data_IF_903835071929
#
_entry.id   IF_903835071929
#
_cell.length_a   1.000
_cell.length_b   1.000
_cell.length_c   1.000
_cell.angle_alpha   90.00
_cell.angle_beta   90.00
_cell.angle_gamma   90.00
#
_symmetry.space_group_name_H-M   'P 1'
#
loop_
_entity.id
_entity.type
_entity.pdbx_description
1 polymer ?
#
# COMPACT_ATOMS: atom_id res chain seq x y z
N UNK A 1 -12.73 53.21 -48.36
CA UNK A 1 -13.59 52.97 -46.89
C UNK A 1 -12.52 51.52 -46.39
N UNK A 2 -12.04 51.90 -45.44
CA UNK A 2 -10.77 50.80 -45.20
C UNK A 2 -11.24 50.89 -43.33
N UNK A 3 -11.82 49.50 -43.42
CA UNK A 3 -12.07 49.33 -42.10
C UNK A 3 -10.52 48.71 -41.36
N UNK A 4 -10.07 49.27 -40.20
CA UNK A 4 -9.10 49.10 -39.46
C UNK A 4 -9.99 47.84 -38.47
N UNK A 5 -9.16 46.60 -38.26
CA UNK A 5 -9.72 45.82 -37.44
C UNK A 5 -8.56 46.06 -36.17
N UNK A 6 -9.15 46.85 -34.87
CA UNK A 6 -8.18 46.75 -33.53
C UNK A 6 -8.28 45.35 -32.96
N UNK A 7 -7.08 44.64 -33.03
CA UNK A 7 -6.82 43.78 -32.16
C UNK A 7 -6.56 43.83 -30.58
N UNK A 8 -7.07 44.23 -29.57
CA UNK A 8 -6.76 44.35 -28.16
C UNK A 8 -5.78 42.84 -28.14
N UNK A 9 -4.39 42.62 -28.04
CA UNK A 9 -3.65 42.23 -27.05
C UNK A 9 -3.67 42.03 -25.75
N UNK A 10 -4.73 40.96 -25.08
CA UNK A 10 -4.78 40.92 -23.81
C UNK A 10 -3.55 40.84 -23.26
N UNK A 11 -2.90 41.37 -22.09
CA UNK A 11 -1.62 40.60 -21.54
C UNK A 11 -2.05 39.79 -20.69
N UNK A 12 -1.25 38.87 -20.47
CA UNK A 12 -1.42 37.92 -19.64
C UNK A 12 -1.53 38.47 -18.45
N UNK A 13 -2.59 38.24 -17.19
CA UNK A 13 -2.65 38.73 -15.71
C UNK A 13 -1.95 37.57 -15.30
N UNK A 14 -0.97 37.92 -14.90
CA UNK A 14 0.41 37.15 -13.45
C UNK A 14 -0.41 36.81 -13.12
N UNK A 15 -1.44 36.33 -11.91
CA UNK A 15 -2.03 35.95 -11.34
C UNK A 15 -0.66 35.74 -10.39
N UNK A 16 -0.29 36.34 -9.29
CA UNK A 16 0.89 35.75 -8.19
C UNK A 16 0.14 35.06 -7.07
N UNK A 17 1.05 34.10 -7.16
CA UNK A 17 0.58 32.86 -5.84
C UNK A 17 0.31 33.51 -4.16
N UNK A 18 -0.74 34.04 -3.85
CA UNK A 18 -0.89 34.64 -2.11
C UNK A 18 -0.93 33.55 -1.08
N UNK A 19 0.38 33.87 -0.64
CA UNK A 19 0.26 33.28 0.96
C UNK A 19 -0.50 34.27 1.75
N UNK A 20 -1.56 32.79 1.84
CA UNK A 20 -2.94 33.34 3.35
C UNK A 20 -2.10 32.54 4.48
N UNK A 21 -1.93 33.42 5.70
CA UNK A 21 -1.68 32.61 7.07
C UNK A 21 -3.24 32.67 8.05
N UNK A 22 -3.38 31.15 8.27
CA UNK A 22 -4.68 31.18 9.17
C UNK A 22 -4.06 30.55 10.38
N UNK A 23 -5.09 31.36 11.44
CA UNK A 23 -4.81 31.14 12.69
C UNK A 23 -5.88 30.34 12.93
N UNK A 24 -6.79 30.44 12.85
CA UNK A 24 -8.11 29.34 13.45
C UNK A 24 -8.88 29.18 12.42
N UNK A 25 -10.05 28.36 13.00
CA UNK A 25 -11.18 27.23 11.77
C UNK A 25 -11.55 28.17 10.40
N UNK A 26 -12.28 29.57 11.28
CA UNK A 26 -12.55 30.15 10.47
C UNK A 26 -12.09 30.77 9.27
N UNK A 27 -11.05 31.14 9.39
CA UNK A 27 -9.78 31.73 8.90
C UNK A 27 -9.93 30.88 7.79
N UNK A 28 -9.25 29.41 8.33
CA UNK A 28 -9.21 28.58 7.28
C UNK A 28 -10.81 28.07 5.99
N UNK A 29 -11.70 28.09 6.48
CA UNK A 29 -13.00 28.25 6.00
C UNK A 29 -12.76 29.26 4.52
N UNK A 30 -12.69 30.37 5.35
CA UNK A 30 -12.63 31.60 4.69
C UNK A 30 -11.24 31.65 3.49
N UNK A 31 -10.25 31.28 3.60
CA UNK A 31 -8.95 30.79 2.95
C UNK A 31 -9.30 30.18 1.37
N UNK A 32 -9.99 28.77 1.97
CA UNK A 32 -10.32 27.85 1.13
C UNK A 32 -11.37 28.16 0.23
N UNK A 33 -12.17 29.21 0.65
CA UNK A 33 -13.23 29.30 -0.41
C UNK A 33 -12.72 30.78 -0.99
N UNK A 34 -11.89 31.80 -0.54
CA UNK A 34 -11.64 32.08 -1.77
C UNK A 34 -10.12 31.53 -2.38
N UNK A 35 -9.51 30.92 -2.02
CA UNK A 35 -8.38 30.21 -3.14
C UNK A 35 -8.03 29.78 -4.33
N UNK A 36 -7.25 30.40 -5.34
CA UNK A 36 -7.24 30.36 -6.63
C UNK A 36 -6.28 29.22 -6.55
N UNK A 37 -5.79 28.73 -8.06
CA UNK A 37 -4.58 28.03 -8.75
C UNK A 37 -3.72 28.89 -8.43
N UNK A 38 -2.59 28.47 -7.87
CA UNK A 38 -1.04 28.87 -7.32
C UNK A 38 -1.31 29.20 -6.09
N UNK A 39 -2.42 29.90 -5.34
CA UNK A 39 -2.14 29.89 -3.71
C UNK A 39 -1.68 28.86 -2.83
N UNK A 40 -1.25 29.61 -1.52
CA UNK A 40 -0.75 28.35 0.17
C UNK A 40 -1.63 29.35 0.56
N UNK A 41 -2.27 28.13 1.47
CA UNK A 41 -3.15 28.58 2.45
C UNK A 41 -1.90 28.06 3.90
N UNK A 42 -1.25 28.74 4.36
CA UNK A 42 -0.32 28.50 5.96
C UNK A 42 -1.10 28.54 7.04
N UNK A 43 -1.21 27.02 7.55
CA UNK A 43 -1.86 27.35 9.08
C UNK A 43 -0.35 27.56 10.06
N UNK A 44 -0.89 27.97 10.93
CA UNK A 44 0.05 28.70 11.98
C UNK A 44 0.56 27.23 12.62
N UNK A 45 1.55 27.39 13.53
CA UNK A 45 2.00 26.50 14.66
C UNK A 45 1.04 26.19 15.87
N UNK A 46 1.28 24.71 16.06
CA UNK A 46 0.30 24.22 17.46
C UNK A 46 -0.98 23.82 17.09
N UNK A 47 -1.58 23.11 18.36
CA UNK A 47 -2.58 22.54 18.05
C UNK A 47 -4.35 23.20 17.66
N UNK A 48 -4.91 22.68 16.58
CA UNK A 48 -5.58 22.37 15.95
C UNK A 48 -6.51 21.22 16.22
N UNK A 49 -7.54 21.54 17.56
CA UNK A 49 -8.15 20.47 18.49
C UNK A 49 -9.58 20.42 17.49
N UNK A 50 -10.45 19.13 17.54
CA UNK A 50 -11.66 19.42 16.97
C UNK A 50 -12.26 20.08 15.51
N UNK A 51 -11.10 19.79 14.60
CA UNK A 51 -10.65 20.83 13.06
C UNK A 51 -11.19 19.32 12.01
N UNK A 52 -12.33 19.65 11.19
CA UNK A 52 -12.72 19.05 10.40
C UNK A 52 -12.55 20.12 9.36
N UNK A 53 -11.10 19.76 8.33
CA UNK A 53 -11.09 20.53 7.27
C UNK A 53 -11.35 19.81 6.02
N UNK A 54 -12.07 20.96 5.08
CA UNK A 54 -12.86 20.33 3.94
C UNK A 54 -11.76 21.12 2.83
N UNK A 55 -10.83 20.80 2.73
CA UNK A 55 -10.03 21.47 1.64
C UNK A 55 -10.16 21.03 -0.13
N UNK A 56 -11.39 21.89 -0.41
CA UNK A 56 -11.96 21.94 -1.88
C UNK A 56 -11.63 22.98 -2.33
N UNK A 57 -11.02 22.66 -3.70
CA UNK A 57 -10.37 23.69 -5.20
C UNK A 57 -10.06 23.07 -6.42
N UNK A 58 -9.87 23.92 -6.84
CA UNK A 58 -9.39 23.39 -8.33
C UNK A 58 -8.01 24.39 -9.00
N UNK A 59 -7.19 23.79 -8.10
CA UNK A 59 -5.63 24.43 -9.19
C UNK A 59 -5.50 23.82 -10.56
N UNK A 60 -4.20 24.08 -10.90
CA UNK A 60 -3.79 23.47 -12.23
C UNK A 60 -2.21 22.53 -11.90
N UNK A 61 -1.62 21.83 -12.93
CA UNK A 61 -1.04 21.16 -13.21
C UNK A 61 0.62 22.38 -12.65
N UNK A 62 0.42 23.34 -13.12
CA UNK A 62 1.17 24.18 -13.14
C UNK A 62 1.33 25.33 -12.18
N UNK A 63 -0.24 25.32 -11.62
CA UNK A 63 -0.43 26.16 -10.03
C UNK A 63 -1.49 25.53 -9.53
N UNK A 64 -0.86 24.20 -8.33
CA UNK A 64 -1.37 23.68 -7.74
C UNK A 64 -2.34 24.69 -6.31
N UNK A 65 -3.31 24.28 -5.68
CA UNK A 65 -3.75 25.32 -4.34
C UNK A 65 -3.36 24.17 -3.35
N UNK A 66 -2.22 25.06 -2.49
CA UNK A 66 -1.39 24.16 -1.28
C UNK A 66 -2.06 24.32 -0.10
N UNK A 67 -2.32 23.76 0.76
CA UNK A 67 -2.84 23.88 2.17
C UNK A 67 -1.49 22.94 3.25
N UNK A 68 -0.53 23.89 3.66
CA UNK A 68 0.49 23.35 4.57
C UNK A 68 0.66 24.33 6.07
N UNK A 69 1.29 23.54 6.41
CA UNK A 69 1.74 24.18 7.71
C UNK A 69 3.21 25.31 7.55
N UNK A 70 2.98 26.10 8.58
CA UNK A 70 4.00 26.92 8.50
C UNK A 70 5.89 26.33 8.85
N UNK A 71 5.62 25.52 9.54
CA UNK A 71 6.72 24.86 10.12
C UNK A 71 5.95 23.60 10.21
N UNK A 72 6.49 22.52 9.18
CA UNK A 72 6.17 21.07 9.16
C UNK A 72 6.50 20.61 10.09
N UNK A 73 5.47 19.79 10.76
CA UNK A 73 5.13 18.87 11.93
C UNK A 73 4.72 19.51 13.54
N UNK A 74 5.00 20.84 12.94
CA UNK A 74 4.28 21.89 13.94
C UNK A 74 2.77 22.14 14.18
N UNK A 75 2.30 22.05 13.05
CA UNK A 75 0.10 22.21 13.42
C UNK A 75 0.32 20.88 13.27
N UNK A 76 -0.57 20.39 14.26
CA UNK A 76 -1.19 19.64 15.13
C UNK A 76 -2.72 19.11 15.11
N UNK A 77 -3.11 18.41 14.72
CA UNK A 77 -4.50 18.27 14.54
C UNK A 77 -4.84 17.02 15.67
N UNK A 78 -5.82 17.60 16.31
CA UNK A 78 -5.96 16.46 18.07
C UNK A 78 -7.57 16.59 17.67
N UNK A 79 -7.86 15.35 18.77
CA UNK A 79 -9.61 15.10 19.03
C UNK A 79 -9.87 14.70 17.99
N UNK A 80 -11.09 15.43 17.81
CA UNK A 80 -12.08 14.94 16.25
C UNK A 80 -12.00 15.52 15.30
N UNK A 81 -10.35 15.68 15.21
CA UNK A 81 -10.25 16.49 13.55
C UNK A 81 -9.81 15.25 12.44
N UNK A 82 -10.02 15.82 11.20
CA UNK A 82 -10.64 15.17 10.12
C UNK A 82 -9.46 16.30 8.65
N UNK A 83 -9.47 15.31 7.66
CA UNK A 83 -9.35 16.39 6.97
C UNK A 83 -10.29 15.38 5.33
N UNK A 84 -10.98 16.18 4.66
CA UNK A 84 -11.19 16.06 3.39
C UNK A 84 -10.66 17.20 2.36
N UNK A 85 -10.18 16.14 1.18
CA UNK A 85 -9.71 16.76 -0.01
C UNK A 85 -10.36 16.32 -1.25
N UNK A 86 -11.14 17.70 -1.76
CA UNK A 86 -11.84 16.81 -3.08
C UNK A 86 -11.66 18.17 -4.05
N UNK A 87 -12.08 17.94 -5.51
CA UNK A 87 -11.56 18.59 -6.71
C UNK A 87 -9.92 18.01 -7.19
N UNK A 88 -9.14 19.48 -7.75
CA UNK A 88 -8.24 19.15 -8.63
C UNK A 88 -6.92 19.86 -8.28
N UNK A 89 -6.07 18.94 -8.75
CA UNK A 89 -4.49 19.59 -7.97
C UNK A 89 -4.35 20.53 -6.65
N UNK A 90 -4.67 19.68 -5.79
CA UNK A 90 -4.46 20.63 -3.88
C UNK A 90 -3.63 19.19 -3.57
N UNK A 91 -2.53 20.55 -2.92
CA UNK A 91 -1.37 19.52 -2.13
C UNK A 91 -2.13 19.88 -0.95
N UNK A 92 -1.65 18.74 0.38
CA UNK A 92 -1.39 18.95 1.98
C UNK A 92 -0.14 18.68 1.90
N UNK A 93 0.55 19.41 2.89
CA UNK A 93 1.77 19.31 3.44
C UNK A 93 1.84 19.45 5.27
N UNK A 94 3.25 18.95 5.58
CA UNK A 94 3.76 19.00 6.87
C UNK A 94 2.57 19.13 7.53
N UNK A 95 1.77 18.36 7.99
CA UNK A 95 0.37 18.31 8.56
C UNK A 95 0.36 16.92 9.72
N UNK A 96 0.45 17.31 10.97
CA UNK A 96 0.69 15.86 11.73
C UNK A 96 -1.24 15.62 12.44
N UNK A 97 -1.19 14.70 12.47
CA UNK A 97 -2.70 14.09 12.86
C UNK A 97 -2.69 13.06 14.65
N UNK A 98 -2.53 14.07 15.23
CA UNK A 98 -1.96 13.36 16.51
C UNK A 98 -2.96 12.44 16.97
N UNK A 99 -3.53 11.25 17.37
CA UNK A 99 -4.46 10.34 18.09
C UNK A 99 -5.81 10.73 17.56
N UNK A 100 -5.99 10.34 16.42
CA UNK A 100 -6.95 11.16 15.93
C UNK A 100 -8.38 10.13 16.42
N UNK A 101 -9.17 11.18 16.95
CA UNK A 101 -10.63 10.54 17.62
C UNK A 101 -11.39 9.27 16.00
N UNK A 102 -11.70 8.88 16.53
CA UNK A 102 -12.30 7.33 15.78
C UNK A 102 -13.22 7.78 15.64
N UNK A 103 -14.52 8.60 16.40
CA UNK A 103 -15.84 8.99 16.51
C UNK A 103 -16.12 9.35 14.81
N UNK A 104 -14.94 10.57 14.40
CA UNK A 104 -15.26 11.00 13.02
C UNK A 104 -15.38 10.18 12.28
N UNK A 105 -14.81 8.92 12.11
CA UNK A 105 -14.68 8.37 10.94
C UNK A 105 -13.47 8.33 10.83
N UNK A 106 -13.20 8.04 9.20
CA UNK A 106 -11.65 8.20 8.46
C UNK A 106 -10.89 9.07 9.14
N UNK A 107 -9.61 9.19 9.62
CA UNK A 107 -8.87 10.45 9.49
C UNK A 107 -9.00 11.50 8.11
N UNK A 108 -8.28 11.19 7.25
CA UNK A 108 -8.06 11.90 5.83
C UNK A 108 -8.97 10.86 5.00
N UNK A 109 -9.54 11.95 3.60
CA UNK A 109 -10.35 10.98 2.85
C UNK A 109 -9.87 12.17 1.67
N UNK A 110 -9.83 11.50 0.65
CA UNK A 110 -9.43 12.15 -1.19
C UNK A 110 -10.91 12.47 -1.66
N UNK A 111 -12.17 12.53 -0.64
CA UNK A 111 -13.15 13.23 -0.92
C UNK A 111 -13.71 14.13 0.18
N UNK A 112 -14.42 15.18 -0.08
CA UNK A 112 -15.16 15.65 0.53
C UNK A 112 -17.22 14.88 0.68
N UNK A 113 -17.75 14.78 -0.28
CA UNK A 113 -18.73 13.52 -0.27
C UNK A 113 -18.68 12.60 -1.19
N UNK A 114 -19.43 12.33 -1.47
CA UNK A 114 -19.87 10.87 -3.08
C UNK A 114 -20.00 11.74 -4.47
N UNK A 115 -19.53 12.88 -4.20
CA UNK A 115 -19.99 13.86 -5.76
C UNK A 115 -18.59 14.13 -6.14
N UNK A 116 -18.12 14.83 -4.57
CA UNK A 116 -16.58 15.82 -4.77
C UNK A 116 -15.62 15.06 -4.41
N UNK A 117 -15.16 14.61 -5.21
CA UNK A 117 -13.83 13.54 -5.56
C UNK A 117 -12.28 14.20 -5.41
N UNK A 118 -11.25 13.33 -5.58
CA UNK A 118 -10.25 14.57 -4.98
C UNK A 118 -9.45 13.83 -6.62
N UNK A 119 -8.53 14.69 -8.00
CA UNK A 119 -8.73 14.01 -8.84
C UNK A 119 -6.86 14.87 -8.92
N UNK A 120 -5.92 14.10 -8.96
CA UNK A 120 -4.54 14.81 -9.25
C UNK A 120 -3.83 15.42 -8.19
N UNK A 121 -4.30 15.07 -6.92
CA UNK A 121 -3.88 15.56 -5.27
C UNK A 121 -2.72 14.99 -5.17
N UNK A 122 -2.15 15.65 -3.39
CA UNK A 122 -1.35 15.23 -3.35
C UNK A 122 -1.29 15.40 -1.88
N UNK A 123 -0.88 14.30 -0.88
CA UNK A 123 -0.62 14.40 0.64
C UNK A 123 0.90 14.32 0.79
N UNK A 124 1.65 15.16 1.09
CA UNK A 124 3.26 15.33 1.81
C UNK A 124 3.54 15.40 3.02
N UNK A 125 4.75 14.66 3.23
CA UNK A 125 5.32 15.29 4.57
C UNK A 125 4.34 15.36 5.94
N UNK A 126 3.11 14.45 5.54
CA UNK A 126 2.40 14.61 6.96
C UNK A 126 2.34 13.06 7.73
N UNK A 127 2.11 13.40 8.62
CA UNK A 127 1.58 12.17 10.02
C UNK A 127 0.41 11.94 10.32
N UNK A 128 0.37 9.94 10.47
CA UNK A 128 -0.58 10.26 11.76
C UNK A 128 0.04 9.13 12.79
N UNK A 129 -0.23 9.93 13.92
CA UNK A 129 0.15 8.80 15.09
C UNK A 129 -0.48 8.89 15.86
N UNK A 130 -0.83 7.10 16.75
CA UNK A 130 -1.20 6.91 17.77
C UNK A 130 -0.77 6.76 19.08
N UNK A 131 -0.30 7.33 20.23
CA UNK A 131 -0.11 6.57 21.40
C UNK A 131 -0.61 5.16 21.61
N UNK A 132 -0.31 4.37 22.00
CA UNK A 132 -1.27 3.24 22.87
C UNK A 132 -1.39 3.59 23.88
N UNK A 133 -1.37 4.42 24.71
CA UNK A 133 -2.16 5.03 26.15
C UNK A 133 -3.54 5.40 26.19
N UNK A 134 -3.99 6.23 24.91
CA UNK A 134 -4.64 6.99 24.46
C UNK A 134 -5.80 6.45 23.39
N UNK A 135 -5.53 4.67 22.79
CA UNK A 135 -6.23 4.13 21.87
C UNK A 135 -6.50 3.28 22.35
N UNK A 136 -7.69 1.92 21.97
CA UNK A 136 -8.12 1.07 22.08
C UNK A 136 -8.37 0.04 20.53
N UNK A 137 -8.32 -1.10 21.17
CA UNK A 137 -8.64 -1.95 20.22
C UNK A 137 -10.27 -2.55 19.59
N UNK A 138 -10.55 -1.63 20.53
CA UNK A 138 -12.24 -2.14 20.75
C UNK A 138 -13.02 -0.45 20.51
N UNK A 139 -12.10 0.60 20.20
CA UNK A 139 -12.78 1.80 19.38
C UNK A 139 -13.09 1.27 18.06
N UNK A 140 -13.98 2.44 18.10
CA UNK A 140 -14.79 2.79 16.84
C UNK A 140 -14.37 2.01 15.49
N UNK A 141 -14.57 0.78 14.35
CA UNK A 141 -14.03 1.14 13.09
C UNK A 141 -13.12 2.30 12.00
N UNK A 142 -12.32 2.68 12.45
CA UNK A 142 -11.71 3.62 11.38
C UNK A 142 -10.73 3.40 10.20
N UNK A 143 -10.42 3.90 9.13
CA UNK A 143 -9.27 4.03 8.67
C UNK A 143 -8.29 5.05 8.64
N UNK A 144 -7.01 5.75 8.80
CA UNK A 144 -6.15 6.57 7.99
C UNK A 144 -6.21 7.84 7.46
N UNK A 145 -5.79 6.80 6.15
CA UNK A 145 -5.99 7.41 4.40
C UNK A 145 -7.05 6.85 4.07
N UNK A 146 -8.36 7.42 3.35
CA UNK A 146 -9.15 6.85 2.16
C UNK A 146 -9.07 7.25 1.11
N UNK A 147 -8.16 6.80 -0.21
CA UNK A 147 -7.53 7.46 -1.57
C UNK A 147 -9.47 7.06 -2.13
N UNK A 148 -9.47 8.23 -2.58
CA UNK A 148 -10.67 7.81 -3.79
C UNK A 148 -10.46 8.86 -4.64
N UNK A 149 -11.28 8.85 -5.93
CA UNK A 149 -11.52 9.35 -7.16
C UNK A 149 -10.01 8.81 -8.30
N UNK A 150 -8.93 9.82 -8.48
CA UNK A 150 -8.14 9.20 -9.63
C UNK A 150 -6.78 9.92 -9.78
N UNK A 151 -5.61 9.51 -9.62
CA UNK A 151 -4.16 9.58 -9.60
C UNK A 151 -3.73 10.65 -8.57
N UNK A 152 -4.19 10.59 -7.81
CA UNK A 152 -3.81 10.72 -6.29
C UNK A 152 -2.55 10.39 -5.94
N UNK A 153 -1.53 11.54 -4.83
CA UNK A 153 -0.45 10.78 -4.88
C UNK A 153 -0.19 11.09 -3.04
N UNK A 154 0.50 9.62 -2.56
CA UNK A 154 0.64 9.88 -0.60
C UNK A 154 2.17 9.20 -0.79
N UNK A 155 2.92 10.00 -0.26
CA UNK A 155 4.27 10.36 -0.49
C UNK A 155 4.77 10.99 0.49
N UNK A 156 6.36 10.44 1.43
CA UNK A 156 7.18 10.90 2.70
C UNK A 156 5.76 11.48 3.72
N UNK A 157 4.92 10.51 3.54
CA UNK A 157 4.50 10.32 5.33
C UNK A 157 5.00 9.22 6.27
N UNK A 158 4.22 9.48 7.09
CA UNK A 158 4.19 8.40 8.32
C UNK A 158 3.25 8.33 9.38
N UNK A 159 2.72 6.72 9.29
CA UNK A 159 1.83 6.25 9.97
C UNK A 159 2.19 5.00 10.77
N UNK A 160 1.75 5.75 12.19
CA UNK A 160 2.22 4.56 12.95
C UNK A 160 1.44 4.43 14.59
N UNK A 161 0.97 3.01 15.15
CA UNK A 161 0.39 3.26 16.41
C UNK A 161 -1.01 2.77 15.89
N UNK A 162 -1.72 2.64 14.80
CA UNK A 162 -2.91 2.25 14.83
C UNK A 162 -3.03 1.20 15.66
N UNK A 163 -4.30 0.95 16.57
CA UNK A 163 -4.58 0.05 16.85
C UNK A 163 -6.12 -0.65 16.65
N UNK A 164 -6.93 0.59 16.45
CA UNK A 164 -8.41 0.28 15.82
C UNK A 164 -8.43 -0.45 15.04
N UNK A 165 -9.39 -1.72 15.13
CA UNK A 165 -9.86 -1.86 13.24
C UNK A 165 -10.23 -1.03 12.36
N UNK A 166 -9.90 -1.55 10.91
CA UNK A 166 -10.23 -0.78 9.87
C UNK A 166 -8.29 -0.76 9.60
N UNK A 167 -8.34 -0.67 7.84
CA UNK A 167 -6.55 -0.33 7.09
C UNK A 167 -6.19 0.92 7.84
N UNK A 168 -5.05 1.15 7.53
CA UNK A 168 -4.16 2.54 7.85
C UNK A 168 -4.23 2.98 6.51
N UNK A 169 -4.50 2.71 5.07
CA UNK A 169 -4.83 3.11 3.69
C UNK A 169 -5.28 2.41 3.03
N UNK A 170 -6.63 2.73 2.39
CA UNK A 170 -6.93 2.55 1.41
C UNK A 170 -7.79 3.07 0.07
N UNK A 171 -7.39 2.16 -1.20
CA UNK A 171 -7.66 2.99 -2.31
C UNK A 171 -9.13 2.02 -2.65
N UNK A 172 -10.51 3.39 -2.40
CA UNK A 172 -11.49 2.58 -2.81
C UNK A 172 -11.46 2.88 -4.35
N UNK A 173 -12.31 1.62 -4.92
CA UNK A 173 -12.25 1.66 -6.18
C UNK A 173 -14.19 1.66 -6.54
N UNK A 174 -14.80 2.00 -7.53
CA UNK A 174 -15.43 2.11 -8.28
C UNK A 174 -16.29 2.71 -9.58
N UNK A 175 -17.19 3.03 -9.90
CA UNK A 175 -17.53 3.73 -11.15
C UNK A 175 -16.82 5.25 -11.06
N UNK A 176 -16.70 5.87 -10.43
CA UNK A 176 -15.71 7.14 -10.40
C UNK A 176 -14.62 7.13 -9.26
N UNK A 177 -14.47 6.32 -8.90
CA UNK A 177 -12.97 5.95 -7.99
C UNK A 177 -11.98 4.64 -9.14
N UNK A 178 -11.63 5.40 -10.14
CA UNK A 178 -10.34 4.68 -11.16
C UNK A 178 -9.40 4.41 -10.49
N UNK A 179 -8.91 4.92 -9.63
CA UNK A 179 -7.12 4.76 -8.99
C UNK A 179 -5.94 5.18 -10.16
N UNK A 180 -5.11 4.65 -10.55
CA UNK A 180 -4.23 5.36 -10.76
C UNK A 180 -3.27 6.06 -10.05
N UNK A 181 -3.34 6.08 -8.41
CA UNK A 181 -2.72 6.18 -7.38
C UNK A 181 -1.55 5.94 -7.33
N UNK A 182 -0.65 6.92 -6.90
CA UNK A 182 0.83 6.45 -6.05
C UNK A 182 1.21 6.74 -4.90
N UNK A 183 0.80 5.38 -4.51
CA UNK A 183 1.66 5.55 -2.38
C UNK A 183 3.02 4.71 -2.61
N UNK A 184 4.25 5.89 -1.93
CA UNK A 184 5.59 6.11 -2.44
C UNK A 184 6.16 6.94 -1.21
N UNK A 185 7.16 6.36 -0.80
CA UNK A 185 8.50 6.90 -0.09
C UNK A 185 8.02 6.80 1.30
N UNK A 186 6.65 6.61 1.62
CA UNK A 186 6.11 6.50 2.98
C UNK A 186 6.83 5.69 4.37
N UNK A 187 6.69 6.10 5.50
CA UNK A 187 6.76 4.87 6.61
C UNK A 187 6.01 4.55 7.35
N UNK A 188 5.51 3.34 7.41
CA UNK A 188 4.53 2.48 7.93
C UNK A 188 5.66 2.14 8.80
N UNK A 189 4.89 2.58 10.42
CA UNK A 189 5.48 2.17 11.65
C UNK A 189 4.70 1.19 12.20
N UNK A 190 5.25 0.41 13.55
CA UNK A 190 4.32 -0.36 14.25
C UNK A 190 3.05 -0.53 14.46
N UNK A 191 2.55 -1.66 14.22
CA UNK A 191 1.19 -1.45 14.32
C UNK A 191 1.07 -3.05 14.98
N UNK A 192 0.29 -3.29 16.14
CA UNK A 192 -0.09 -4.34 17.12
C UNK A 192 -0.69 -5.30 16.14
N UNK A 193 -0.94 -6.76 16.68
CA UNK A 193 -1.40 -7.52 16.08
C UNK A 193 -3.14 -7.36 16.95
N UNK A 194 -3.79 -6.79 15.73
CA UNK A 194 -5.50 -6.60 16.29
C UNK A 194 -6.35 -7.69 16.82
N UNK A 195 -5.80 -9.07 15.95
CA UNK A 195 -6.02 -10.52 16.46
C UNK A 195 -7.40 -11.21 15.31
N UNK A 196 -8.30 -10.02 14.63
CA UNK A 196 -9.29 -10.29 14.15
C UNK A 196 -9.32 -9.33 13.08
N UNK A 197 -9.77 -10.01 11.31
CA UNK A 197 -9.74 -9.37 10.58
C UNK A 197 -9.83 -7.74 9.81
N UNK A 198 -9.77 -6.93 9.46
CA UNK A 198 -9.57 -5.62 9.42
C UNK A 198 -8.48 -4.41 9.83
N UNK A 199 -6.86 -5.57 10.06
CA UNK A 199 -6.16 -4.90 10.20
C UNK A 199 -4.58 -4.61 9.39
N UNK A 200 -5.24 -4.68 8.07
CA UNK A 200 -4.63 -4.71 7.13
C UNK A 200 -4.13 -2.88 7.24
N UNK A 201 -2.56 -2.95 6.49
CA UNK A 201 -1.49 -1.55 6.54
C UNK A 201 -2.52 -0.99 5.17
N UNK A 202 -2.22 -1.74 4.02
CA UNK A 202 -2.64 -0.63 2.72
C UNK A 202 -3.48 -1.76 2.26
N UNK A 203 -4.66 -1.39 1.87
CA UNK A 203 -5.63 -2.61 0.99
C UNK A 203 -6.37 -1.17 -0.49
N UNK A 204 -6.03 -2.48 -1.29
CA UNK A 204 -6.49 -1.75 -2.96
C UNK A 204 -7.56 -2.08 -3.40
N UNK A 205 -8.74 -1.71 -3.65
CA UNK A 205 -10.09 -2.12 -3.63
C UNK A 205 -10.68 -2.91 -3.27
N UNK A 206 -12.06 -4.35 -3.20
CA UNK A 206 -12.22 -4.73 -2.37
C UNK A 206 -12.90 -5.86 -3.11
N UNK A 207 -13.97 -7.12 -2.53
CA UNK A 207 -14.19 -7.82 -3.51
C UNK A 207 -15.23 -7.50 -4.57
N UNK A 208 -15.63 -6.68 -4.39
CA UNK A 208 -17.22 -6.05 -5.36
C UNK A 208 -16.19 -5.14 -6.40
N UNK A 209 -15.10 -4.74 -6.16
CA UNK A 209 -14.29 -4.08 -7.52
C UNK A 209 -13.01 -5.06 -8.13
N UNK A 210 -12.64 -6.09 -7.20
CA UNK A 210 -11.81 -6.95 -7.93
C UNK A 210 -11.17 -7.28 -9.17
N UNK A 211 -12.14 -6.83 -10.20
CA UNK A 211 -12.07 -7.05 -11.53
C UNK A 211 -11.76 -5.91 -12.40
N UNK A 212 -11.90 -4.98 -11.58
CA UNK A 212 -11.28 -3.26 -11.69
C UNK A 212 -10.05 -3.30 -12.12
N UNK A 213 -9.38 -2.76 -13.33
CA UNK A 213 -8.51 -2.28 -13.77
C UNK A 213 -7.73 -1.14 -12.80
N UNK A 214 -6.77 -1.33 -11.95
CA UNK A 214 -7.05 -0.32 -10.76
C UNK A 214 -5.16 0.77 -10.95
N UNK A 215 -4.72 0.45 -11.75
CA UNK A 215 -3.18 0.97 -12.53
C UNK A 215 -2.79 1.58 -11.15
N UNK A 216 -2.53 1.25 -9.81
CA UNK A 216 -1.85 1.80 -8.63
C UNK A 216 -0.57 1.46 -8.42
N UNK A 217 0.16 2.27 -8.04
CA UNK A 217 1.97 1.91 -8.00
C UNK A 217 2.05 2.71 -6.11
N UNK A 218 2.06 1.38 -5.36
CA UNK A 218 2.83 1.29 -4.16
C UNK A 218 4.63 0.84 -4.48
N UNK A 219 4.99 2.01 -4.02
CA UNK A 219 6.76 1.71 -4.80
C UNK A 219 7.20 2.86 -3.48
N UNK A 220 8.74 1.70 -3.43
CA UNK A 220 9.93 2.54 -2.25
C UNK A 220 9.13 2.56 -0.92
N UNK A 221 8.13 2.14 -0.19
CA UNK A 221 7.57 2.60 0.53
C UNK A 221 8.32 1.38 1.78
N UNK A 222 8.50 1.88 3.52
CA UNK A 222 9.15 1.12 4.64
C UNK A 222 7.90 0.47 5.67
N UNK A 223 8.04 -0.40 5.40
CA UNK A 223 6.67 -1.40 6.52
C UNK A 223 7.78 -1.58 7.79
N UNK A 224 7.85 -1.59 8.82
CA UNK A 224 8.22 -1.54 9.87
C UNK A 224 7.29 -2.35 11.13
N UNK A 225 6.94 -3.94 11.27
CA UNK A 225 6.69 -4.36 12.39
C UNK A 225 4.77 -3.78 12.39
N UNK A 226 4.49 -3.94 11.06
CA UNK A 226 3.10 -3.66 10.40
C UNK A 226 2.10 -4.99 10.79
N UNK A 227 2.51 -5.45 11.88
CA UNK A 227 1.67 -6.86 12.21
C UNK A 227 0.18 -6.85 12.67
N UNK A 228 -0.54 -6.13 12.07
CA UNK A 228 -2.13 -6.23 12.18
C UNK A 228 -2.77 -7.09 12.56
N UNK A 229 -2.34 -7.66 11.08
CA UNK A 229 -2.97 -9.36 10.36
C UNK A 229 -2.11 -9.48 9.36
N UNK A 230 -2.95 -10.97 8.79
CA UNK A 230 -1.71 -11.67 8.08
C UNK A 230 -1.64 -11.01 7.04
N UNK A 231 -2.70 -9.99 6.05
CA UNK A 231 -2.30 -9.43 4.87
C UNK A 231 -1.61 -8.01 5.60
N UNK A 232 -0.65 -7.40 5.31
CA UNK A 232 0.15 -6.36 5.36
C UNK A 232 -0.39 -5.44 4.34
N UNK A 233 -0.24 -6.26 3.29
CA UNK A 233 -0.99 -5.25 2.15
C UNK A 233 -2.01 -6.40 1.11
N UNK A 234 -3.35 -5.81 0.83
CA UNK A 234 -4.35 -6.51 0.67
C UNK A 234 -4.76 -6.38 -1.04
N UNK A 235 -3.69 -6.63 -2.04
CA UNK A 235 -4.15 -6.36 -3.41
C UNK A 235 -5.50 -6.80 -3.67
N UNK A 236 -6.50 -6.27 -3.85
CA UNK A 236 -8.17 -6.53 -4.54
C UNK A 236 -8.71 -5.91 -5.24
N UNK A 237 -7.72 -5.78 -6.69
CA UNK A 237 -8.03 -5.05 -7.10
C UNK A 237 -7.09 -5.42 -8.50
N UNK A 238 -6.88 -5.28 -10.05
CA UNK A 238 -6.01 -5.44 -11.04
C UNK A 238 -5.34 -4.53 -11.30
N UNK A 239 -4.26 -5.32 -12.21
CA UNK A 239 -2.68 -4.37 -12.74
C UNK A 239 -1.90 -3.26 -12.06
N UNK A 240 -2.04 -3.43 -10.52
CA UNK A 240 -1.22 -2.89 -9.72
C UNK A 240 0.33 -3.16 -9.79
N UNK A 241 0.83 -2.39 -9.43
CA UNK A 241 2.63 -2.25 -9.26
C UNK A 241 3.20 -2.24 -7.92
N UNK A 242 3.81 -3.66 -7.49
CA UNK A 242 4.04 -3.38 -6.12
C UNK A 242 5.74 -3.01 -6.22
N UNK A 243 6.65 -2.25 -5.99
CA UNK A 243 7.47 -2.02 -6.48
C UNK A 243 8.94 -1.40 -5.20
N UNK A 244 9.82 -2.53 -5.18
CA UNK A 244 11.27 -1.90 -3.93
C UNK A 244 10.92 -1.99 -2.81
N UNK A 245 9.63 -1.74 -2.35
CA UNK A 245 8.94 -1.85 -0.83
C UNK A 245 10.23 -2.61 -0.10
N UNK A 246 10.22 -1.82 1.30
CA UNK A 246 10.85 -2.85 2.47
C UNK A 246 10.02 -3.57 3.30
N UNK A 247 9.78 -4.55 3.54
CA UNK A 247 9.07 -5.15 4.93
C UNK A 247 10.12 -5.52 5.78
N UNK A 248 10.27 -5.19 7.26
CA UNK A 248 10.74 -5.59 8.34
C UNK A 248 10.16 -5.65 9.37
N UNK A 249 10.55 -7.32 10.00
CA UNK A 249 9.72 -7.71 10.91
C UNK A 249 8.16 -7.56 11.15
N UNK A 250 7.72 -7.67 9.58
CA UNK A 250 6.16 -7.80 9.05
C UNK A 250 5.59 -9.02 9.88
N UNK A 251 4.54 -9.60 10.64
CA UNK A 251 4.15 -10.54 11.19
C UNK A 251 2.62 -10.66 9.98
N UNK A 252 2.81 -10.23 8.33
CA UNK A 252 2.29 -10.79 7.48
C UNK A 252 2.58 -10.57 6.06
N UNK A 253 2.27 -11.20 5.23
CA UNK A 253 2.24 -10.67 3.56
C UNK A 253 2.13 -9.33 2.85
N UNK A 254 2.55 -9.47 1.50
CA UNK A 254 2.09 -8.71 0.54
C UNK A 254 1.26 -10.25 -0.32
N UNK A 255 -0.11 -9.76 0.16
CA UNK A 255 -1.25 -10.84 -0.46
C UNK A 255 -1.86 -10.52 -1.68
N UNK A 256 -1.60 -10.74 -2.86
CA UNK A 256 -2.50 -11.12 -3.90
C UNK A 256 -4.09 -11.65 -3.86
N UNK A 257 -4.45 -10.42 -3.05
CA UNK A 257 -5.86 -11.37 -2.75
C UNK A 257 -7.21 -11.70 -3.56
N UNK A 258 -7.41 -10.85 -4.71
CA UNK A 258 -8.42 -10.85 -5.10
C UNK A 258 -7.77 -9.82 -6.58
N UNK A 259 -8.29 -9.34 -8.03
CA UNK A 259 -7.81 -9.17 -9.12
C UNK A 259 -6.58 -10.31 -9.77
N UNK A 260 -6.16 -9.76 -10.69
CA UNK A 260 -5.20 -10.37 -11.63
C UNK A 260 -4.55 -9.37 -12.12
N UNK A 261 -3.30 -9.81 -12.92
CA UNK A 261 -2.53 -8.81 -13.42
C UNK A 261 -1.27 -7.82 -12.96
N UNK A 262 -1.60 -8.21 -11.61
CA UNK A 262 -0.14 -7.16 -10.67
C UNK A 262 1.24 -7.85 -10.59
N UNK A 263 1.71 -7.22 -10.67
CA UNK A 263 3.30 -7.01 -10.81
C UNK A 263 3.83 -6.70 -8.99
N UNK A 264 4.77 -8.11 -8.87
CA UNK A 264 5.57 -8.06 -7.72
C UNK A 264 6.99 -7.58 -7.96
N UNK A 265 7.32 -6.66 -7.97
CA UNK A 265 9.42 -6.64 -8.35
C UNK A 265 9.62 -6.00 -7.53
N UNK A 266 11.29 -6.39 -7.07
CA UNK A 266 12.29 -6.01 -6.78
C UNK A 266 12.21 -5.60 -5.01
N UNK A 267 10.93 -6.08 -4.17
CA UNK A 267 10.75 -5.90 -2.52
C UNK A 267 11.57 -6.87 -1.97
N UNK A 268 11.57 -5.91 -1.17
CA UNK A 268 12.84 -6.70 0.27
C UNK A 268 12.21 -7.36 1.71
N UNK A 269 11.76 -8.18 2.08
CA UNK A 269 11.02 -8.64 3.31
C UNK A 269 12.56 -9.49 4.22
N UNK A 270 12.61 -8.66 5.38
CA UNK A 270 13.45 -9.12 6.34
C UNK A 270 12.87 -9.81 7.49
N UNK A 271 13.03 -10.82 7.88
CA UNK A 271 12.46 -11.40 9.22
C UNK A 271 12.73 -11.16 10.05
N UNK A 272 14.38 -11.41 10.22
CA UNK A 272 14.99 -11.00 11.26
C UNK A 272 14.85 -11.68 12.60
N UNK A 273 14.41 -13.49 12.37
CA UNK A 273 13.65 -14.11 13.51
C UNK A 273 12.44 -13.63 13.94
N UNK A 274 11.82 -12.65 13.70
CA UNK A 274 10.47 -12.52 14.16
C UNK A 274 9.37 -13.32 13.78
N UNK A 275 8.52 -13.47 15.20
CA UNK A 275 7.46 -14.40 14.68
C UNK A 275 6.47 -14.23 13.57
N UNK A 276 6.22 -14.95 13.04
CA UNK A 276 4.86 -14.68 11.87
C UNK A 276 5.47 -13.82 10.78
N UNK A 277 6.69 -13.79 10.37
CA UNK A 277 6.78 -12.75 9.57
C UNK A 277 6.88 -13.43 7.90
N UNK A 278 5.88 -12.89 6.96
CA UNK A 278 5.89 -13.51 5.69
C UNK A 278 5.97 -12.74 4.79
N UNK A 279 5.96 -13.70 3.48
CA UNK A 279 6.79 -13.07 2.09
C UNK A 279 5.63 -12.44 1.08
N UNK A 280 5.11 -13.60 0.03
CA UNK A 280 4.11 -13.03 -0.57
C UNK A 280 3.27 -14.02 -0.98
N UNK A 281 1.85 -13.72 -1.37
CA UNK A 281 0.65 -14.89 -1.52
C UNK A 281 0.19 -14.55 -2.31
N UNK A 282 0.03 -15.52 -3.05
CA UNK A 282 -0.45 -15.42 -4.71
C UNK A 282 -2.03 -16.04 -5.00
N UNK A 283 -3.18 -15.74 -5.40
CA UNK A 283 -4.41 -16.13 -5.98
C UNK A 283 -4.56 -15.20 -6.75
N UNK A 284 -5.19 -16.17 -8.39
CA UNK A 284 -5.96 -15.15 -9.14
C UNK A 284 -4.49 -15.53 -10.64
N UNK A 285 -4.92 -14.32 -11.26
CA UNK A 285 -4.31 -14.95 -12.67
C UNK A 285 -3.08 -13.81 -13.14
N UNK A 286 -2.40 -14.38 -14.18
CA UNK A 286 -1.26 -13.55 -14.86
C UNK A 286 -0.54 -12.29 -14.09
N UNK A 287 0.00 -12.79 -12.73
CA UNK A 287 0.77 -11.77 -12.25
C UNK A 287 2.12 -12.42 -12.50
N UNK A 288 2.98 -11.17 -11.85
CA UNK A 288 4.65 -11.14 -12.29
C UNK A 288 5.21 -11.20 -10.90
N UNK A 289 5.56 -12.34 -10.15
CA UNK A 289 6.67 -11.59 -9.23
C UNK A 289 7.54 -11.77 -9.03
N UNK A 290 8.58 -11.09 -9.22
CA UNK A 290 10.04 -11.35 -9.40
C UNK A 290 10.89 -10.65 -8.81
N UNK A 291 12.44 -10.53 -8.81
CA UNK A 291 13.40 -9.78 -8.39
C UNK A 291 13.25 -9.47 -6.82
N UNK A 292 12.75 -10.42 -6.16
CA UNK A 292 12.03 -10.10 -4.95
C UNK A 292 12.94 -10.87 -3.81
N UNK A 293 13.46 -10.41 -2.67
CA UNK A 293 14.42 -10.73 -1.82
C UNK A 293 14.13 -11.37 -0.36
N UNK A 294 14.14 -12.74 0.18
CA UNK A 294 12.53 -13.03 1.59
C UNK A 294 14.31 -13.23 2.13
N UNK A 295 14.51 -12.81 3.56
CA UNK A 295 15.21 -13.26 4.03
C UNK A 295 14.77 -13.35 5.79
N UNK A 296 15.17 -14.65 5.80
CA UNK A 296 14.70 -15.48 7.77
C UNK A 296 13.38 -15.15 8.07
N UNK A 297 12.46 -15.53 7.43
CA UNK A 297 10.93 -15.52 7.37
C UNK A 297 10.76 -16.67 8.07
N UNK A 298 9.53 -16.36 9.45
CA UNK A 298 9.30 -17.42 10.29
C UNK A 298 8.04 -17.52 10.73
N UNK A 299 7.28 -17.23 9.18
CA UNK A 299 5.87 -17.62 8.46
C UNK A 299 5.54 -19.01 8.73
N UNK A 300 4.06 -19.23 8.67
CA UNK A 300 3.99 -20.72 8.46
C UNK A 300 2.37 -20.57 7.26
N UNK A 301 1.85 -20.98 6.36
CA UNK A 301 0.78 -21.63 5.68
C UNK A 301 0.38 -20.27 4.57
N UNK A 302 -0.13 -19.34 5.09
CA UNK A 302 -0.65 -18.25 4.55
C UNK A 302 0.90 -17.08 4.71
N UNK A 303 1.71 -17.36 5.57
CA UNK A 303 3.08 -16.39 5.53
C UNK A 303 4.09 -17.22 4.94
N UNK A 304 4.64 -17.86 4.42
CA UNK A 304 5.57 -18.67 3.74
C UNK A 304 6.33 -17.05 3.07
N UNK A 305 7.19 -17.99 2.70
CA UNK A 305 8.49 -17.26 1.67
C UNK A 305 7.15 -16.40 0.43
N UNK A 306 7.20 -17.43 -0.65
CA UNK A 306 5.90 -17.26 -1.42
C UNK A 306 5.28 -18.64 -1.36
N UNK A 307 3.57 -18.19 -1.01
CA UNK A 307 2.53 -19.26 -0.80
C UNK A 307 1.49 -19.04 -2.15
N UNK A 308 1.13 -20.02 -2.63
CA UNK A 308 0.20 -20.35 -3.69
C UNK A 308 -1.45 -20.91 -3.03
N UNK A 309 -2.09 -20.00 -3.74
CA UNK A 309 -3.54 -20.65 -2.63
C UNK A 309 -3.87 -21.65 -4.26
N UNK A 310 -4.95 -22.69 -3.95
CA UNK A 310 -5.80 -23.58 -4.57
C UNK A 310 -6.84 -22.74 -4.72
N UNK A 311 -7.25 -22.48 -6.12
CA UNK A 311 -8.38 -22.26 -7.06
C UNK A 311 -10.01 -22.93 -6.00
N UNK A 312 -10.42 -22.41 -5.96
CA UNK A 312 -11.99 -23.00 -5.84
C UNK A 312 -12.92 -22.73 -7.43
N UNK A 313 -13.03 -23.85 -7.27
CA UNK A 313 -14.24 -24.13 -8.64
C UNK A 313 -15.28 -23.19 -8.60
N UNK A 314 -15.35 -22.62 -9.95
CA UNK A 314 -16.90 -21.06 -10.13
C UNK A 314 -16.37 -19.93 -9.06
N UNK A 315 -15.33 -19.86 -8.66
CA UNK A 315 -14.91 -19.11 -7.62
C UNK A 315 -15.83 -17.56 -7.58
N UNK A 316 -16.61 -17.42 -6.50
CA UNK A 316 -17.17 -15.86 -6.18
C UNK A 316 -16.12 -14.62 -6.34
N UNK A 317 -16.56 -13.35 -6.61
CA UNK A 317 -15.67 -12.36 -6.64
C UNK A 317 -14.88 -12.24 -4.79
N UNK A 318 -15.25 -12.57 -3.56
CA UNK A 318 -14.63 -12.54 -2.91
C UNK A 318 -14.18 -14.06 -2.17
N UNK A 319 -14.36 -15.10 -2.78
CA UNK A 319 -13.46 -16.51 -3.06
C UNK A 319 -12.28 -16.53 -3.50
N UNK A 320 -11.40 -17.71 -3.77
CA UNK A 320 -10.23 -18.13 -4.41
C UNK A 320 -10.05 -18.18 -5.57
N UNK A 321 -9.37 -17.41 -6.80
CA UNK A 321 -9.73 -17.81 -8.14
C UNK A 321 -8.55 -18.32 -8.06
N UNK A 322 -8.36 -19.49 -8.95
CA UNK A 322 -7.09 -20.42 -9.53
C UNK A 322 -6.15 -19.72 -9.58
N UNK A 323 -4.69 -20.03 -9.50
CA UNK A 323 -3.50 -18.92 -9.98
C UNK A 323 -3.31 -20.03 -11.27
N UNK A 324 -3.41 -19.19 -12.11
CA UNK A 324 -2.74 -19.09 -13.58
C UNK A 324 -2.02 -18.82 -14.13
N UNK A 325 -1.00 -18.67 -14.73
CA UNK A 325 -0.39 -18.04 -15.99
C UNK A 325 0.67 -17.18 -15.13
N UNK A 326 1.00 -17.30 -13.86
CA UNK A 326 1.71 -16.64 -13.13
C UNK A 326 3.42 -16.92 -13.36
N UNK A 327 4.16 -16.04 -13.04
CA UNK A 327 5.10 -15.91 -13.77
C UNK A 327 5.73 -15.67 -12.05
N UNK A 328 7.03 -16.49 -12.03
CA UNK A 328 7.96 -16.18 -10.62
C UNK A 328 9.26 -16.33 -10.79
N UNK A 329 9.83 -15.12 -11.11
CA UNK A 329 10.93 -15.23 -11.84
C UNK A 329 11.94 -14.05 -11.05
N UNK A 330 13.37 -15.06 -11.44
CA UNK A 330 14.70 -14.11 -10.32
C UNK A 330 14.24 -13.84 -8.98
N UNK A 331 13.77 -14.83 -8.08
CA UNK A 331 13.22 -14.24 -6.61
C UNK A 331 14.63 -14.83 -6.18
N UNK A 332 14.96 -14.47 -4.85
CA UNK A 332 15.95 -14.99 -4.12
C UNK A 332 15.79 -15.16 -2.25
N UNK A 333 15.26 -16.34 -1.68
CA UNK A 333 14.65 -16.77 -0.85
C UNK A 333 15.86 -16.99 0.26
N UNK A 334 16.46 -16.97 1.29
CA UNK A 334 17.31 -17.17 2.20
C UNK A 334 16.74 -17.10 3.57
N UNK A 335 17.16 -18.79 4.10
CA UNK A 335 17.04 -18.71 5.24
C UNK A 335 15.90 -18.58 6.21
N UNK A 336 14.38 -18.95 4.93
CA UNK A 336 13.19 -18.63 5.76
C UNK A 336 12.70 -20.13 6.06
N UNK A 337 11.64 -20.12 7.15
CA UNK A 337 11.48 -21.48 7.59
C UNK A 337 10.14 -22.26 6.61
N UNK A 338 10.01 -21.47 6.43
CA UNK A 338 8.78 -22.28 5.02
C UNK A 338 8.92 -21.36 3.30
N UNK A 339 9.93 -21.80 2.69
CA UNK A 339 10.56 -20.61 1.73
C UNK A 339 9.40 -21.12 0.67
N UNK A 340 8.82 -21.84 -0.06
CA UNK A 340 7.82 -22.17 -0.71
C UNK A 340 6.77 -23.04 -0.62
N UNK A 341 5.69 -22.80 -0.75
CA UNK A 341 4.48 -23.77 -0.52
C UNK A 341 3.00 -23.27 -1.51
N UNK A 342 3.22 -24.24 -2.37
CA UNK A 342 2.34 -24.75 -3.06
C UNK A 342 0.42 -25.68 -3.18
N UNK A 343 -0.63 -25.09 -2.81
CA UNK A 343 -1.37 -25.73 -3.16
C UNK A 343 -2.18 -24.91 -1.47
N UNK A 344 -2.06 -24.17 -1.22
CA UNK A 344 -2.88 -24.20 0.37
C UNK A 344 -4.04 -24.04 0.11
N UNK A 345 -5.15 -24.89 0.90
CA UNK A 345 -6.59 -24.66 0.79
C UNK A 345 -6.61 -23.68 1.85
N UNK A 346 -8.15 -23.06 0.85
CA UNK A 346 -8.83 -21.94 1.52
C UNK A 346 -9.27 -22.25 2.77
N UNK A 347 -9.63 -21.59 4.09
CA UNK A 347 -9.92 -21.65 5.38
C UNK A 347 -11.28 -21.16 5.59
N UNK A 348 -11.57 -20.24 4.61
CA UNK A 348 -13.05 -19.17 4.78
C UNK A 348 -13.79 -18.91 3.78
N UNK A 349 -14.14 -20.15 2.88
CA UNK A 349 -15.12 -20.03 1.75
C UNK A 349 -15.77 -21.01 2.15
N UNK A 350 -17.01 -20.68 1.50
CA UNK A 350 -18.04 -22.05 0.49
C UNK A 350 -17.82 -22.75 -0.71
N UNK A 351 -17.35 -24.29 -0.29
CA UNK A 351 -16.79 -25.07 -0.84
C UNK A 351 -15.60 -25.37 -0.83
N UNK A 352 -15.16 -26.22 -1.65
CA UNK A 352 -13.57 -26.58 -1.60
C UNK A 352 -13.01 -26.67 -2.54
N UNK A 353 -11.70 -25.39 -2.08
CA UNK A 353 -10.79 -25.18 -2.82
C UNK A 353 -9.39 -26.31 -3.47
N UNK A 354 -9.71 -26.86 -4.36
CA UNK A 354 -9.22 -27.85 -5.43
C UNK A 354 -8.41 -27.53 -6.47
N UNK A 355 -8.62 -26.63 -7.37
CA UNK A 355 -7.88 -26.41 -8.15
C UNK A 355 -6.47 -26.14 -7.89
N UNK A 356 -5.31 -26.86 -9.19
CA UNK A 356 -3.87 -26.64 -8.77
C UNK A 356 -4.03 -25.09 -9.58
N UNK A 357 -2.29 -24.64 -9.73
CA UNK A 357 -1.97 -23.87 -10.56
C UNK A 357 -2.14 -24.16 -11.92
N UNK A 358 -1.95 -23.33 -12.94
CA UNK A 358 -1.73 -23.83 -14.57
C UNK A 358 -0.95 -23.00 -14.96
N UNK A 359 -0.59 -23.28 -15.59
CA UNK A 359 0.26 -22.85 -17.12
C UNK A 359 1.71 -21.92 -16.17
N UNK A 360 1.57 -22.19 -15.07
CA UNK A 360 2.33 -21.02 -14.08
C UNK A 360 4.25 -21.00 -14.64
N UNK A 361 4.74 -20.08 -14.50
CA UNK A 361 6.52 -20.66 -14.76
C UNK A 361 7.31 -19.94 -13.18
N UNK A 362 8.15 -21.41 -12.69
CA UNK A 362 8.81 -20.35 -12.29
C UNK A 362 10.24 -20.87 -12.66
N UNK A 363 11.28 -19.30 -13.17
CA UNK A 363 12.01 -19.68 -13.33
C UNK A 363 13.45 -18.93 -12.81
N UNK A 364 14.50 -18.94 -12.78
CA UNK A 364 15.55 -18.27 -12.34
C UNK A 364 15.47 -18.21 -10.92
N UNK A 365 14.89 -18.71 -10.22
CA UNK A 365 14.45 -18.51 -8.75
C UNK A 365 16.02 -19.24 -7.76
N UNK A 366 16.41 -17.77 -7.17
CA UNK A 366 17.64 -19.16 -6.12
C UNK A 366 16.84 -19.12 -4.33
N UNK A 367 16.98 -20.09 -4.48
CA UNK A 367 17.05 -20.75 -2.82
C UNK A 367 17.68 -21.10 -1.74
N UNK A 368 18.77 -20.67 -0.75
CA UNK A 368 19.67 -20.61 0.15
C UNK A 368 18.80 -21.07 1.54
N UNK A 369 18.32 -22.57 2.14
CA UNK A 369 17.24 -22.14 2.76
C UNK A 369 18.12 -24.01 3.58
N UNK A 370 18.90 -23.92 4.48
CA UNK A 370 20.14 -25.15 4.74
C UNK A 370 19.09 -25.97 5.45
N UNK A 371 18.11 -25.05 6.09
CA UNK A 371 17.41 -26.05 7.60
C UNK A 371 15.68 -26.28 6.79
N UNK A 372 15.43 -25.82 6.02
CA UNK A 372 13.95 -25.98 5.63
C UNK A 372 13.93 -27.17 4.26
N UNK A 373 12.61 -27.76 4.37
CA UNK A 373 12.16 -27.98 3.53
C UNK A 373 12.23 -27.12 1.82
N UNK A 374 12.59 -26.77 0.68
CA UNK A 374 12.59 -25.83 -0.04
C UNK A 374 11.30 -25.57 -0.39
N UNK A 375 10.81 -26.57 -1.13
CA UNK A 375 9.13 -26.52 -1.50
C UNK A 375 8.59 -27.62 -1.13
N UNK A 376 7.46 -26.98 -0.29
CA UNK A 376 5.82 -27.56 -0.09
C UNK A 376 4.69 -28.05 -0.44
N UNK A 377 4.33 -29.10 -1.14
CA UNK A 377 3.34 -29.27 -1.92
C UNK A 377 1.95 -29.82 -1.57
N UNK A 378 1.06 -29.56 -1.73
CA UNK A 378 -0.05 -29.94 -1.48
C UNK A 378 -1.36 -30.23 -2.41
N UNK A 379 -0.91 -30.27 -3.49
CA UNK A 379 -1.70 -29.76 -5.02
C UNK A 379 -0.80 -31.15 -6.23
N UNK A 380 -1.48 -31.12 -7.53
CA UNK A 380 -0.53 -31.69 -8.50
C UNK A 380 0.41 -30.30 -9.26
N UNK A 381 1.12 -30.52 -9.60
CA UNK A 381 2.16 -29.81 -9.98
C UNK A 381 2.24 -29.94 -11.64
N UNK A 382 1.71 -30.83 -12.16
CA UNK A 382 1.24 -30.83 -13.90
C UNK A 382 1.36 -29.59 -14.77
N UNK A 383 0.95 -28.08 -13.72
CA UNK A 383 0.26 -26.93 -14.47
C UNK A 383 1.69 -25.68 -14.12
N UNK A 384 2.97 -26.64 -13.38
CA UNK A 384 4.05 -25.82 -13.40
C UNK A 384 5.07 -26.37 -14.41
N UNK A 385 6.00 -25.26 -14.84
CA UNK A 385 6.89 -25.31 -15.58
C UNK A 385 7.74 -24.72 -14.94
N UNK A 386 9.02 -25.77 -14.36
CA UNK A 386 10.38 -25.06 -14.00
C UNK A 386 11.66 -24.70 -14.53
N UNK A 387 12.76 -23.90 -14.73
CA UNK A 387 13.46 -23.45 -15.61
C UNK A 387 14.21 -22.87 -14.80
N UNK A 388 15.62 -23.36 -14.55
CA UNK A 388 17.09 -22.77 -14.54
C UNK A 388 16.87 -22.75 -12.88
N UNK A 389 16.00 -23.11 -12.40
CA UNK A 389 15.89 -22.48 -10.43
C UNK A 389 17.21 -23.49 -9.85
N UNK A 390 17.93 -22.89 -9.03
CA UNK A 390 19.01 -23.11 -8.09
C UNK A 390 18.03 -23.03 -6.56
N UNK A 391 17.93 -24.25 -6.20
CA UNK A 391 17.42 -24.45 -5.17
C UNK A 391 18.75 -25.53 -4.37
N UNK A 392 18.41 -25.25 -2.51
CA UNK A 392 19.42 -25.41 -1.53
C UNK A 392 18.59 -25.14 -0.26
N UNK A 393 18.40 -26.51 0.46
CA UNK A 393 18.21 -26.98 1.83
C UNK A 393 18.05 -28.09 2.44
N UNK A 394 17.26 -28.43 3.43
CA UNK A 394 17.54 -30.38 3.98
C UNK A 394 16.79 -30.72 3.06
N UNK A 395 15.57 -30.78 2.55
CA UNK A 395 15.13 -31.33 1.40
C UNK A 395 14.25 -30.88 0.34
N UNK A 396 14.04 -30.82 -0.16
CA UNK A 396 13.85 -30.51 -1.88
C UNK A 396 12.63 -30.28 -1.68
N UNK A 397 11.87 -31.38 -1.21
CA UNK A 397 10.01 -31.59 -1.02
C UNK A 397 9.53 -31.82 -1.91
N UNK A 398 9.89 -32.38 -3.28
CA UNK A 398 9.10 -32.73 -4.39
C UNK A 398 10.22 -33.75 -5.01
N UNK A 399 9.69 -34.61 -6.12
CA UNK A 399 10.43 -35.51 -6.61
C UNK A 399 11.76 -35.14 -7.45
N UNK A 400 12.70 -35.35 -7.94
CA UNK A 400 13.49 -34.27 -8.71
C UNK A 400 12.90 -34.21 -9.93
N UNK A 401 12.82 -32.57 -10.51
CA UNK A 401 12.06 -32.22 -11.80
C UNK A 401 13.21 -31.27 -12.14
N UNK A 402 13.10 -31.62 -13.95
CA UNK A 402 13.52 -30.87 -14.72
C UNK A 402 13.94 -29.60 -14.63
N UNK A 403 14.82 -28.41 -14.77
CA UNK A 403 14.89 -27.35 -14.47
C UNK A 403 14.95 -27.01 -13.63
N UNK A 404 15.07 -27.48 -11.83
CA UNK A 404 15.95 -27.59 -10.76
C UNK A 404 17.29 -28.10 -10.80
N UNK A 405 17.96 -27.02 -10.78
CA UNK A 405 19.06 -27.30 -9.83
C UNK A 405 19.17 -27.48 -8.35
N UNK A 406 19.06 -28.89 -7.50
CA UNK A 406 19.46 -29.47 -6.51
C UNK A 406 20.65 -29.50 -6.01
N UNK A 407 20.63 -28.79 -4.87
CA UNK A 407 21.82 -29.41 -3.98
C UNK A 407 23.21 -28.81 -4.29
N UNK A 408 23.34 -27.51 -5.08
CA UNK A 408 24.26 -26.95 -5.11
C UNK A 408 23.94 -25.25 -4.33
N UNK A 409 24.57 -24.63 -3.69
CA UNK A 409 24.20 -23.63 -2.62
C UNK A 409 24.46 -21.92 -3.98
N UNK A 410 23.73 -21.76 -4.04
CA UNK A 410 23.38 -20.37 -5.16
C UNK A 410 23.83 -19.16 -4.48
N UNK A 411 24.68 -18.50 -5.18
CA UNK A 411 25.22 -17.16 -5.43
C UNK A 411 23.97 -16.24 -4.63
N UNK A 412 24.72 -15.67 -3.58
CA UNK A 412 23.32 -14.91 -3.00
C UNK A 412 23.48 -13.31 -3.15
N UNK A 413 22.97 -12.29 -3.55
CA UNK A 413 23.43 -10.77 -3.11
C UNK A 413 22.68 -10.55 -2.15
N UNK A 414 23.79 -10.11 -0.55
CA UNK A 414 22.29 -9.87 0.33
C UNK A 414 22.20 -8.19 -0.39
N UNK A 415 20.51 -8.22 0.74
CA UNK A 415 20.54 -6.69 0.18
C UNK A 415 20.15 -6.16 1.54
N UNK A 416 19.78 -4.41 1.92
CA UNK A 416 19.36 -3.98 2.77
C UNK A 416 18.17 -3.35 2.70
N UNK A 417 17.60 -3.13 4.02
CA UNK A 417 16.54 -2.10 3.77
C UNK A 417 16.46 -1.31 3.09
N UNK A 418 15.71 -0.25 2.93
CA UNK A 418 15.31 1.21 2.41
C UNK A 418 16.00 1.54 4.13
N UNK A 419 16.66 2.31 3.76
CA UNK A 419 16.93 3.55 4.91
C UNK A 419 15.88 4.28 5.50
N UNK A 420 15.92 4.32 7.14
CA UNK A 420 14.82 5.32 7.79
C UNK A 420 14.95 6.71 7.60
N UNK A 421 16.08 7.36 6.71
CA UNK A 421 16.32 8.45 6.48
C UNK A 421 16.13 9.11 5.19
N UNK A 422 15.40 7.74 4.42
CA UNK A 422 15.27 8.25 2.99
C UNK A 422 13.59 8.07 3.01
N UNK A 423 13.07 8.01 3.56
CA UNK A 423 11.39 7.64 3.60
C UNK A 423 10.92 8.28 4.64
N UNK A 424 9.32 8.69 4.50
CA UNK A 424 8.90 9.31 5.47
C UNK A 424 9.11 11.14 5.42
N UNK A 425 8.29 11.82 6.49
CA UNK A 425 8.90 13.29 6.23
C UNK A 425 10.32 13.39 7.24
N UNK A 426 10.74 14.42 6.22
CA UNK A 426 12.11 14.88 6.80
C UNK A 426 12.10 15.61 8.30
N UNK A 427 10.78 15.84 8.54
CA UNK A 427 10.57 16.83 10.33
C UNK A 427 10.65 15.64 11.24
N UNK A 428 10.22 14.49 11.22
CA UNK A 428 10.10 12.92 11.83
C UNK A 428 11.60 12.64 12.12
N UNK A 429 12.58 12.69 13.12
CA UNK A 429 12.97 12.26 13.43
C UNK A 429 13.03 11.45 14.97
N UNK A 430 12.79 10.06 14.88
CA UNK A 430 12.92 9.07 15.77
C UNK A 430 13.79 8.27 16.26
#
# INVERSE_FOLDING_TARGET
>A
MMRFISLLLGLPLILQAVDVVVTNPAGLEAAIKAAQPGDRIVLREGEWPDTVVKFKGKGTVDAPITLRAKVPGKTIFTGASALRIGGEYLIVEGLWFQDPNPSVGDTLEFRIDSKTLASNCRLTGCAVTLNSDVGSKEDKESRWVGLYGESNRVDHCLFQGKLTKGTTLVVWLGDKNVGRHVIEENYFGPREKLGKNGGETIRVGDSKTSMQRADCIVRRNLFVKCNGEAECISNKSCSNLYQDNSFVEVSGTLTLRHGNGCTVDGNAFFGNGAKGTGGIRVIGEDHVVKNNYLESLTGDEVRCGITFMMGLPDSPANGYFQVKRARIENNTLVDCEHPILIGLEGDKVPGVPNLPPLDTTFEANRVYCPKAQVVEVRCDLSGITWKDNQLFGKELGIPETAGIEWGHEPTVQKRQPIARDQIGPTWWTE
#
